data_IF_163815404078
#
_entry.id   IF_163815404078
#
_cell.length_a   1.000
_cell.length_b   1.000
_cell.length_c   1.000
_cell.angle_alpha   90.00
_cell.angle_beta   90.00
_cell.angle_gamma   90.00
#
_symmetry.space_group_name_H-M   'P 1'
#
loop_
_entity.id
_entity.type
_entity.pdbx_description
1 polymer ?
#
# COMPACT_ATOMS: atom_id res chain seq x y z
N UNK A 1 23.03 8.83 -5.36
CA UNK A 1 22.50 8.38 -5.08
C UNK A 1 21.05 8.62 -5.33
N UNK A 2 19.99 7.83 -6.18
CA UNK A 2 18.59 8.38 -6.29
C UNK A 2 18.17 7.75 -5.07
N UNK A 3 16.60 9.32 -4.54
CA UNK A 3 15.42 8.43 -3.71
C UNK A 3 14.74 8.00 -4.63
N UNK A 4 13.85 7.25 -4.47
CA UNK A 4 12.75 6.27 -5.68
C UNK A 4 11.73 6.12 -4.41
N UNK A 5 10.44 6.51 -5.01
CA UNK A 5 9.00 6.50 -3.72
C UNK A 5 8.39 5.01 -4.52
N UNK A 6 8.62 3.95 -3.07
CA UNK A 6 7.47 2.82 -3.63
C UNK A 6 6.55 3.11 -3.51
N UNK A 7 5.61 2.28 -4.33
CA UNK A 7 3.87 2.67 -4.09
C UNK A 7 3.60 0.99 -3.87
N UNK A 8 3.30 1.05 -2.89
CA UNK A 8 2.53 -0.38 -2.56
C UNK A 8 1.30 -0.83 -1.87
N UNK A 9 0.41 -1.83 -2.58
CA UNK A 9 -0.68 -2.26 -1.92
C UNK A 9 -1.27 -2.36 -0.28
N UNK A 10 -1.97 -1.67 0.52
CA UNK A 10 -1.91 -1.61 1.47
C UNK A 10 -2.36 -2.86 2.33
N UNK A 11 -1.65 -3.69 3.19
CA UNK A 11 -1.68 -4.87 3.37
C UNK A 11 -2.60 -4.98 4.76
N UNK A 12 -3.27 -4.03 5.29
CA UNK A 12 -4.11 -3.98 6.35
C UNK A 12 -6.06 -4.57 5.69
N UNK A 13 -6.47 -3.71 4.32
CA UNK A 13 -7.52 -3.78 3.25
C UNK A 13 -6.94 -4.57 2.60
N UNK A 14 -5.77 -5.16 1.84
CA UNK A 14 -5.37 -5.62 0.95
C UNK A 14 -5.50 -4.82 -0.30
N UNK A 15 -5.34 -3.73 -0.38
CA UNK A 15 -5.38 -2.92 -1.54
C UNK A 15 -6.80 -2.83 -2.29
N UNK A 16 -7.64 -2.54 -1.40
CA UNK A 16 -9.45 -2.84 -1.35
C UNK A 16 -9.73 -0.53 -0.83
N UNK A 17 -8.86 -0.22 0.00
CA UNK A 17 -8.87 1.22 1.00
C UNK A 17 -10.00 0.75 2.02
N UNK A 18 -11.25 -0.09 1.75
CA UNK A 18 -11.89 -0.48 3.25
C UNK A 18 -11.55 -1.43 3.84
N UNK A 19 -12.22 -1.44 5.20
CA UNK A 19 -12.42 -2.31 5.74
C UNK A 19 -13.50 -2.66 6.29
N UNK A 20 -14.03 -3.74 6.79
CA UNK A 20 -15.52 -4.35 6.77
C UNK A 20 -15.50 -4.59 8.92
N UNK A 21 -16.54 -3.74 9.16
CA UNK A 21 -16.69 -3.90 10.34
C UNK A 21 -18.21 -4.17 11.00
N UNK A 22 -18.15 -5.71 11.68
CA UNK A 22 -18.91 -6.31 12.54
C UNK A 22 -19.68 -5.32 13.24
N UNK A 23 -21.11 -4.65 12.93
CA UNK A 23 -21.76 -4.19 13.92
C UNK A 23 -23.13 -4.58 14.85
N UNK A 24 -23.14 -5.66 14.19
CA UNK A 24 -24.34 -7.25 14.67
C UNK A 24 -23.70 -8.37 14.86
N UNK A 25 -24.44 -9.24 15.11
CA UNK A 25 -24.20 -10.53 14.84
C UNK A 25 -24.52 -10.90 13.59
N UNK A 26 -24.72 -10.63 12.26
CA UNK A 26 -25.27 -10.73 11.37
C UNK A 26 -25.13 -9.43 10.30
N UNK A 27 -24.58 -8.37 10.77
CA UNK A 27 -24.74 -6.92 9.82
C UNK A 27 -22.92 -6.81 9.96
N UNK A 28 -22.59 -5.88 9.49
CA UNK A 28 -21.45 -5.35 8.84
C UNK A 28 -21.29 -4.06 8.13
N UNK A 29 -20.85 -3.22 7.93
CA UNK A 29 -20.61 -2.01 7.19
C UNK A 29 -19.12 -2.09 6.70
N UNK A 30 -18.65 -1.05 5.98
CA UNK A 30 -17.48 -0.94 5.35
C UNK A 30 -17.32 0.66 5.97
N UNK A 31 -16.11 0.78 6.11
CA UNK A 31 -15.35 1.83 6.60
C UNK A 31 -13.90 2.20 5.93
N UNK A 32 -13.65 2.98 5.94
CA UNK A 32 -12.52 3.64 5.21
C UNK A 32 -11.10 3.16 5.83
N UNK A 33 -10.30 2.06 5.34
CA UNK A 33 -8.90 1.89 5.81
C UNK A 33 -7.96 2.95 6.52
N UNK A 34 -7.90 3.05 7.82
CA UNK A 34 -7.36 4.07 8.53
C UNK A 34 -5.44 4.00 8.31
N UNK A 35 -5.31 2.72 8.19
CA UNK A 35 -4.09 2.63 7.57
C UNK A 35 -3.53 3.14 6.01
N UNK A 36 -4.40 3.31 5.71
CA UNK A 36 -4.03 4.25 3.83
C UNK A 36 -4.60 4.95 3.82
N UNK A 37 -5.55 5.82 5.06
CA UNK A 37 -6.63 6.54 4.36
C UNK A 37 -7.60 6.50 3.49
N UNK A 38 -8.12 4.75 3.30
CA UNK A 38 -9.12 4.29 2.60
C UNK A 38 -8.36 4.89 0.82
N UNK A 39 -6.58 4.88 0.17
CA UNK A 39 -6.44 4.57 -0.50
C UNK A 39 -6.43 3.29 -1.26
N UNK A 40 -5.83 2.55 -0.14
CA UNK A 40 -5.35 1.38 -0.23
C UNK A 40 -3.88 1.15 -1.36
N UNK A 41 -3.52 2.00 -0.92
CA UNK A 41 -1.95 2.15 -1.19
C UNK A 41 -1.30 3.05 -0.62
N UNK A 42 0.11 2.13 0.15
CA UNK A 42 1.20 2.54 0.91
C UNK A 42 2.44 3.28 0.16
N UNK A 43 2.89 4.21 0.91
CA UNK A 43 4.18 4.32 -0.10
C UNK A 43 5.45 4.86 1.08
N UNK A 44 6.78 4.43 0.51
CA UNK A 44 8.20 4.53 1.35
C UNK A 44 8.77 4.98 0.32
N UNK A 45 9.93 5.67 1.00
CA UNK A 45 10.86 6.17 0.55
C UNK A 45 12.26 5.30 0.94
N UNK A 46 13.35 4.95 -0.78
CA UNK A 46 14.55 4.31 -0.39
C UNK A 46 15.59 5.24 -0.93
N UNK A 47 16.30 5.05 -0.62
CA UNK A 47 17.44 5.66 -1.01
C UNK A 47 18.84 5.09 -1.37
N UNK A 48 18.57 3.46 -1.41
CA UNK A 48 19.63 2.86 -1.20
C UNK A 48 20.19 1.95 -2.96
N UNK A 49 19.19 2.59 -3.69
CA UNK A 49 19.27 1.73 -5.28
C UNK A 49 19.97 2.96 -6.48
N UNK A 50 20.42 2.32 -6.75
CA UNK A 50 21.33 3.30 -8.12
C UNK A 50 20.19 3.50 -9.29
N UNK A 51 19.10 2.75 -9.72
CA UNK A 51 18.47 2.91 -10.37
C UNK A 51 16.84 2.42 -10.54
N UNK A 52 15.63 2.52 -11.05
CA UNK A 52 14.09 2.02 -10.91
C UNK A 52 14.38 1.03 -11.11
N UNK A 53 15.31 0.62 -12.25
CA UNK A 53 15.33 -1.11 -12.22
C UNK A 53 15.88 -1.92 -10.62
N UNK A 54 17.06 -1.80 -10.19
CA UNK A 54 16.94 -1.94 -8.97
C UNK A 54 16.43 -2.08 -7.76
N UNK A 55 15.79 -1.01 -7.81
CA UNK A 55 14.14 -0.89 -6.51
C UNK A 55 13.14 -2.19 -7.21
N UNK A 56 13.35 -2.40 -8.71
CA UNK A 56 12.38 -3.16 -9.04
C UNK A 56 12.36 -4.45 -8.60
N UNK A 57 13.52 -4.75 -8.37
CA UNK A 57 14.22 -6.27 -8.62
C UNK A 57 13.65 -6.95 -6.70
N UNK A 58 14.09 -5.87 -5.93
CA UNK A 58 13.79 -5.98 -4.87
C UNK A 58 12.40 -5.79 -4.11
N UNK A 59 11.54 -4.96 -4.79
CA UNK A 59 9.94 -4.92 -5.03
C UNK A 59 9.17 -5.18 -5.96
N UNK A 60 8.93 -6.56 -6.37
CA UNK A 60 8.68 -7.01 -7.70
C UNK A 60 7.36 -6.43 -7.89
N UNK A 61 6.46 -6.40 -6.62
CA UNK A 61 4.85 -6.29 -6.17
C UNK A 61 4.50 -4.99 -6.04
N UNK A 62 5.64 -4.03 -6.38
CA UNK A 62 5.29 -2.44 -6.55
C UNK A 62 4.13 -2.35 -7.56
N UNK A 63 3.17 -1.29 -7.06
CA UNK A 63 2.28 -0.97 -8.13
C UNK A 63 2.66 0.06 -8.59
N UNK A 64 3.81 1.12 -8.38
CA UNK A 64 4.87 1.69 -9.07
C UNK A 64 5.94 2.27 -7.91
N UNK A 65 6.73 2.73 -8.60
CA UNK A 65 8.50 3.25 -8.49
C UNK A 65 8.54 4.65 -8.70
N UNK A 66 8.69 5.72 -8.59
CA UNK A 66 8.10 6.93 -8.58
C UNK A 66 9.86 7.53 -8.60
#
# INVERSE_FOLDING_TARGET
MNSFIIVMACATCEGSGVREIQTGVATFRESDCQTCDGTGEGTFTVATYGSRADAREDYPNALAIL
#
